data_IF_012209278721
#
_entry.id   IF_012209278721
#
_cell.length_a   1.000
_cell.length_b   1.000
_cell.length_c   1.000
_cell.angle_alpha   90.00
_cell.angle_beta   90.00
_cell.angle_gamma   90.00
#
_symmetry.space_group_name_H-M   'P 1'
#
loop_
_entity.id
_entity.type
_entity.pdbx_description
1 polymer ?
#
# COMPACT_ATOMS: atom_id res chain seq x y z
N UNK A 1 14.49 -35.40 -4.26
CA UNK A 1 13.66 -34.16 -4.27
C UNK A 1 12.85 -33.68 -5.85
N UNK A 2 13.31 -34.61 -7.29
CA UNK A 2 12.04 -34.53 -8.01
C UNK A 2 11.08 -35.38 -7.96
N UNK A 3 10.87 -36.43 -7.18
CA UNK A 3 9.54 -37.41 -6.80
C UNK A 3 9.14 -36.34 -6.20
N UNK A 4 9.58 -35.58 -5.21
CA UNK A 4 8.70 -35.14 -4.22
C UNK A 4 7.87 -33.73 -4.76
N UNK A 5 9.07 -33.26 -5.86
CA UNK A 5 8.18 -32.07 -6.92
C UNK A 5 7.42 -32.28 -7.43
N UNK A 6 7.29 -33.67 -8.44
CA UNK A 6 6.09 -33.93 -8.82
C UNK A 6 4.60 -34.46 -7.81
N UNK A 7 4.69 -34.86 -6.85
CA UNK A 7 3.76 -35.44 -6.37
C UNK A 7 3.10 -34.00 -5.04
N UNK A 8 3.88 -33.13 -5.38
CA UNK A 8 3.20 -31.83 -4.68
C UNK A 8 2.89 -31.13 -5.99
N UNK A 9 3.14 -30.96 -7.35
CA UNK A 9 2.43 -30.15 -8.36
C UNK A 9 0.83 -31.39 -8.52
N UNK A 10 0.85 -32.50 -8.10
CA UNK A 10 -0.18 -33.48 -8.31
C UNK A 10 -0.41 -34.00 -10.19
N UNK A 11 1.29 -34.21 -10.22
CA UNK A 11 1.46 -34.13 -11.61
C UNK A 11 0.03 -35.60 -12.41
N UNK A 12 -0.21 -36.57 -11.55
CA UNK A 12 -1.46 -37.41 -12.05
C UNK A 12 -2.76 -36.92 -12.73
N UNK A 13 -3.17 -35.92 -11.32
CA UNK A 13 -4.13 -34.99 -12.01
C UNK A 13 -4.04 -34.53 -13.44
N UNK A 14 -3.05 -33.60 -13.74
CA UNK A 14 -2.65 -33.06 -15.29
C UNK A 14 -2.54 -34.13 -16.72
N UNK A 15 -2.11 -35.18 -15.96
CA UNK A 15 -1.90 -36.32 -16.97
C UNK A 15 -2.98 -36.89 -17.21
N UNK A 16 -3.88 -36.87 -16.17
CA UNK A 16 -5.53 -37.17 -16.29
C UNK A 16 -6.32 -36.02 -17.13
N UNK A 17 -5.83 -34.98 -17.03
CA UNK A 17 -6.47 -33.18 -17.33
C UNK A 17 -6.20 -33.49 -19.26
N UNK A 18 -4.77 -33.70 -19.04
CA UNK A 18 -4.61 -34.07 -20.69
C UNK A 18 -4.73 -34.78 -21.53
N UNK A 19 -5.02 -36.22 -20.86
CA UNK A 19 -5.59 -37.26 -21.78
C UNK A 19 -7.32 -36.97 -21.61
N UNK A 20 -8.07 -36.21 -21.44
CA UNK A 20 -9.42 -35.91 -21.15
C UNK A 20 -9.48 -34.98 -22.05
N UNK A 21 -8.61 -34.09 -22.17
CA UNK A 21 -8.54 -33.02 -23.73
C UNK A 21 -8.48 -33.49 -24.87
N UNK A 22 -7.20 -34.47 -24.54
CA UNK A 22 -6.60 -35.22 -26.37
C UNK A 22 -8.78 -35.46 -26.77
N UNK A 23 -8.92 -36.35 -25.65
CA UNK A 23 -10.08 -37.54 -25.90
C UNK A 23 -11.43 -36.39 -26.59
N UNK A 24 -11.57 -35.16 -25.53
CA UNK A 24 -12.73 -34.36 -26.03
C UNK A 24 -12.22 -33.58 -27.26
N UNK A 25 -11.25 -33.20 -27.73
CA UNK A 25 -10.36 -33.01 -28.88
C UNK A 25 -10.70 -33.69 -30.38
N UNK A 26 -10.37 -35.28 -30.24
CA UNK A 26 -10.70 -36.06 -31.03
C UNK A 26 -12.10 -36.74 -31.69
N UNK A 27 -13.17 -36.24 -30.60
CA UNK A 27 -13.99 -36.82 -30.77
C UNK A 27 -14.95 -35.70 -31.06
N UNK A 28 -14.69 -34.66 -31.16
CA UNK A 28 -15.72 -33.34 -31.52
C UNK A 28 -17.10 -33.28 -32.31
N UNK A 29 -17.87 -33.06 -30.91
CA UNK A 29 -19.14 -33.38 -31.84
C UNK A 29 -20.03 -34.48 -31.43
N UNK A 30 -19.12 -35.59 -30.71
CA UNK A 30 -19.99 -36.86 -29.92
C UNK A 30 -20.61 -36.90 -28.88
N UNK A 31 -20.89 -37.57 -28.40
CA UNK A 31 -21.64 -38.26 -26.89
C UNK A 31 -20.33 -38.36 -26.06
N UNK A 32 -19.11 -38.82 -26.66
CA UNK A 32 -17.51 -39.59 -25.85
C UNK A 32 -17.32 -38.33 -25.60
N UNK A 33 -17.11 -36.80 -26.12
CA UNK A 33 -16.70 -35.59 -26.02
C UNK A 33 -17.27 -34.48 -25.24
N UNK A 34 -18.75 -34.81 -25.31
CA UNK A 34 -19.00 -34.06 -24.29
C UNK A 34 -19.25 -35.30 -22.23
N UNK A 35 -18.93 -36.13 -22.37
CA UNK A 35 -18.79 -37.12 -21.72
C UNK A 35 -17.30 -36.96 -20.67
N UNK A 36 -16.22 -36.56 -21.87
CA UNK A 36 -14.90 -36.25 -21.30
C UNK A 36 -14.47 -35.07 -20.88
N UNK A 37 -15.25 -33.99 -21.72
CA UNK A 37 -15.92 -32.66 -21.02
C UNK A 37 -16.63 -32.47 -19.33
N UNK A 38 -17.06 -33.40 -19.06
CA UNK A 38 -17.85 -33.28 -18.24
C UNK A 38 -17.05 -33.70 -16.56
N UNK A 39 -16.08 -34.95 -17.33
CA UNK A 39 -15.53 -35.78 -16.13
C UNK A 39 -13.93 -34.46 -16.09
N UNK A 40 -13.65 -33.67 -17.17
CA UNK A 40 -12.73 -32.77 -17.46
C UNK A 40 -13.02 -31.56 -15.99
N UNK A 41 -14.16 -31.17 -16.06
CA UNK A 41 -14.70 -30.17 -14.65
C UNK A 41 -14.50 -31.06 -13.49
N UNK A 42 -15.03 -32.11 -13.39
CA UNK A 42 -14.78 -33.05 -12.26
C UNK A 42 -13.14 -33.08 -11.54
N UNK A 43 -12.19 -33.49 -12.48
CA UNK A 43 -11.09 -33.48 -12.26
C UNK A 43 -10.44 -32.10 -12.09
N UNK A 44 -10.73 -31.21 -12.69
CA UNK A 44 -10.72 -29.89 -12.51
C UNK A 44 -10.94 -29.52 -11.19
N UNK A 45 -12.14 -29.73 -10.62
CA UNK A 45 -12.51 -29.78 -9.19
C UNK A 45 -11.90 -30.10 -8.43
N UNK A 46 -11.35 -31.51 -8.43
CA UNK A 46 -10.91 -32.27 -7.40
C UNK A 46 -9.07 -31.33 -7.12
N UNK A 47 -8.33 -31.32 -8.76
CA UNK A 47 -7.29 -30.61 -8.95
C UNK A 47 -7.15 -29.45 -7.50
N UNK A 48 -8.04 -28.04 -8.02
CA UNK A 48 -8.53 -27.34 -7.18
C UNK A 48 -8.48 -27.58 -6.08
N UNK A 49 -9.26 -27.99 -5.44
CA UNK A 49 -9.44 -28.72 -3.87
C UNK A 49 -8.09 -29.59 -3.42
N UNK A 50 -7.50 -30.14 -3.95
CA UNK A 50 -5.87 -30.47 -3.38
C UNK A 50 -4.97 -29.49 -3.16
N UNK A 51 -4.61 -28.70 -4.21
CA UNK A 51 -4.04 -27.06 -4.15
C UNK A 51 -4.51 -26.35 -3.13
N UNK A 52 -5.29 -26.52 -2.42
CA UNK A 52 -6.41 -25.78 -1.49
C UNK A 52 -5.91 -26.22 -0.01
N UNK A 53 -6.17 -27.92 0.18
CA UNK A 53 -5.38 -28.27 1.29
C UNK A 53 -4.27 -28.24 1.31
N UNK A 54 -3.05 -28.02 0.30
CA UNK A 54 -1.99 -27.88 0.35
C UNK A 54 -1.41 -27.08 0.63
N UNK A 55 -2.31 -25.66 0.36
CA UNK A 55 -1.74 -24.19 0.28
C UNK A 55 -1.58 -23.83 2.25
N UNK A 56 -1.48 -25.05 3.41
CA UNK A 56 -1.19 -24.40 4.29
C UNK A 56 0.82 -25.15 4.55
N UNK A 57 1.54 -25.29 3.50
CA UNK A 57 2.46 -25.31 3.92
C UNK A 57 3.21 -23.96 4.23
N UNK A 58 4.54 -24.14 4.63
CA UNK A 58 5.18 -23.11 5.57
C UNK A 58 5.82 -22.00 4.09
N UNK A 59 5.25 -20.69 4.21
CA UNK A 59 5.41 -20.02 3.22
C UNK A 59 7.38 -19.49 3.65
N UNK A 60 7.38 -19.60 4.22
CA UNK A 60 9.24 -19.07 4.24
C UNK A 60 10.71 -19.42 3.72
N UNK A 61 10.02 -20.31 3.33
CA UNK A 61 10.85 -21.83 2.56
C UNK A 61 10.68 -21.08 0.99
N UNK A 62 12.22 -20.75 0.62
CA UNK A 62 12.09 -20.36 -1.26
C UNK A 62 11.46 -21.31 -2.08
N UNK A 63 11.92 -22.80 -1.36
CA UNK A 63 11.48 -23.98 -2.44
C UNK A 63 9.94 -24.11 -2.62
N UNK A 64 9.90 -23.52 -1.31
CA UNK A 64 7.70 -24.50 -1.32
C UNK A 64 7.35 -23.13 -1.89
N UNK A 65 7.81 -21.48 -2.15
CA UNK A 65 7.42 -19.96 -2.94
C UNK A 65 7.46 -20.98 -4.50
N UNK A 66 8.79 -21.39 -4.83
CA UNK A 66 8.56 -21.60 -6.33
C UNK A 66 7.34 -22.57 -6.35
N UNK A 67 7.26 -23.93 -5.57
CA UNK A 67 6.18 -24.92 -6.13
C UNK A 67 4.77 -24.08 -5.90
N UNK A 68 4.73 -23.33 -5.09
CA UNK A 68 3.10 -22.21 -5.04
C UNK A 68 3.06 -21.69 -6.03
N UNK A 69 3.82 -20.96 -6.64
CA UNK A 69 4.03 -19.88 -7.96
C UNK A 69 3.58 -20.88 -8.97
N UNK A 70 4.31 -22.25 -8.92
CA UNK A 70 3.82 -23.32 -10.12
C UNK A 70 2.85 -23.83 -10.24
N UNK A 71 2.52 -24.03 -9.15
CA UNK A 71 0.83 -24.70 -8.61
C UNK A 71 -0.36 -23.65 -9.12
N UNK A 72 -0.12 -21.69 -8.64
CA UNK A 72 -1.26 -20.92 -9.11
C UNK A 72 -1.21 -21.25 -10.84
N UNK A 73 -0.18 -21.18 -11.38
CA UNK A 73 0.24 -20.79 -12.47
C UNK A 73 -0.81 -21.84 -13.46
N UNK A 74 -0.55 -23.41 -12.78
CA UNK A 74 -1.00 -24.38 -13.50
C UNK A 74 -2.48 -24.82 -13.57
N UNK A 75 -2.58 -23.75 -12.61
CA UNK A 75 -4.46 -23.82 -11.60
C UNK A 75 -5.41 -23.08 -12.97
N UNK A 76 -4.46 -22.38 -13.48
CA UNK A 76 -5.20 -21.44 -14.86
C UNK A 76 -6.24 -22.18 -15.80
N UNK A 77 -5.90 -23.84 -15.86
CA UNK A 77 -6.04 -24.99 -16.51
C UNK A 77 -7.54 -25.63 -16.42
N UNK A 78 -7.76 -25.48 -15.04
CA UNK A 78 -8.87 -26.19 -14.33
C UNK A 78 -9.83 -25.27 -14.67
N UNK A 79 -9.22 -23.93 -14.04
CA UNK A 79 -10.33 -22.97 -13.81
C UNK A 79 -11.05 -22.56 -15.14
N UNK A 80 -10.39 -22.16 -16.38
CA UNK A 80 -10.32 -22.41 -17.94
C UNK A 80 -11.70 -23.90 -18.05
N UNK A 81 -11.39 -25.18 -17.77
CA UNK A 81 -12.48 -25.88 -17.92
C UNK A 81 -13.15 -25.90 -17.42
N UNK A 82 -13.09 -25.86 -15.97
CA UNK A 82 -14.55 -25.34 -15.07
C UNK A 82 -15.41 -24.33 -15.94
N UNK A 83 -15.03 -23.26 -16.97
CA UNK A 83 -15.67 -22.35 -17.25
C UNK A 83 -16.31 -23.30 -18.60
N UNK A 84 -15.70 -23.43 -19.18
CA UNK A 84 -16.51 -24.13 -20.21
C UNK A 84 -16.87 -25.10 -20.03
N UNK A 85 -17.03 -25.65 -18.92
CA UNK A 85 -18.38 -26.80 -18.39
C UNK A 85 -19.44 -26.31 -17.92
N UNK A 86 -19.38 -25.37 -17.27
CA UNK A 86 -20.46 -24.73 -16.75
C UNK A 86 -21.11 -23.57 -17.82
N UNK A 87 -20.33 -23.05 -19.24
CA UNK A 87 -21.25 -22.22 -20.07
C UNK A 87 -21.70 -22.95 -20.98
N UNK A 88 -21.16 -24.35 -21.51
CA UNK A 88 -22.28 -25.33 -21.83
C UNK A 88 -23.17 -25.83 -21.42
N UNK A 89 -23.44 -26.00 -19.64
CA UNK A 89 -24.36 -26.79 -19.44
C UNK A 89 -25.35 -25.01 -19.10
N UNK A 90 -24.99 -24.01 -19.31
CA UNK A 90 -26.29 -22.81 -19.40
C UNK A 90 -26.39 -22.44 -20.35
N UNK A 91 -25.82 -23.01 -21.53
CA UNK A 91 -25.99 -22.82 -23.23
C UNK A 91 -27.41 -23.04 -23.34
N UNK A 92 -28.31 -23.98 -22.35
CA UNK A 92 -29.25 -24.78 -22.73
C UNK A 92 -30.66 -23.63 -21.38
N UNK A 93 -30.07 -23.16 -20.98
CA UNK A 93 -30.66 -22.15 -19.84
C UNK A 93 -30.73 -20.75 -20.11
N UNK A 94 -29.92 -19.98 -20.67
CA UNK A 94 -29.87 -18.76 -20.87
C UNK A 94 -28.88 -18.38 -22.74
N UNK A 95 -29.55 -17.46 -22.93
CA UNK A 95 -29.21 -16.50 -24.46
C UNK A 95 -27.69 -16.61 -24.35
N UNK A 96 -27.30 -16.94 -25.64
CA UNK A 96 -26.06 -17.14 -25.82
C UNK A 96 -24.78 -16.15 -25.71
N UNK A 97 -25.36 -14.81 -25.57
CA UNK A 97 -24.82 -13.28 -25.66
C UNK A 97 -24.37 -13.02 -24.38
N UNK A 98 -25.57 -13.63 -23.54
CA UNK A 98 -25.57 -13.10 -21.69
C UNK A 98 -24.14 -14.39 -21.40
N UNK A 99 -23.99 -15.60 -21.81
CA UNK A 99 -22.71 -16.63 -21.84
C UNK A 99 -21.60 -16.14 -22.15
N UNK A 100 -21.23 -15.58 -23.07
CA UNK A 100 -19.88 -14.81 -23.79
C UNK A 100 -19.62 -13.44 -22.63
N UNK A 101 -20.78 -12.86 -21.86
CA UNK A 101 -20.25 -11.61 -21.43
C UNK A 101 -19.48 -12.29 -20.08
N UNK A 102 -20.56 -13.54 -19.46
CA UNK A 102 -20.21 -14.09 -17.70
C UNK A 102 -18.81 -14.80 -18.49
N UNK A 103 -18.64 -15.44 -19.30
CA UNK A 103 -17.27 -15.74 -20.00
C UNK A 103 -16.28 -14.94 -19.85
N UNK A 104 -16.39 -13.56 -20.23
CA UNK A 104 -14.75 -12.57 -20.39
C UNK A 104 -15.35 -11.81 -19.63
N UNK A 105 -16.04 -11.65 -18.30
CA UNK A 105 -16.08 -11.46 -16.89
C UNK A 105 -15.15 -12.77 -15.62
N UNK A 106 -15.66 -13.88 -15.91
CA UNK A 106 -14.85 -14.77 -15.47
C UNK A 106 -13.43 -15.30 -15.68
N UNK A 107 -13.08 -14.61 -16.71
CA UNK A 107 -11.34 -14.68 -17.05
C UNK A 107 -11.01 -13.41 -16.50
N UNK A 108 -11.14 -12.17 -16.67
CA UNK A 108 -10.57 -11.15 -15.97
C UNK A 108 -10.47 -11.59 -14.46
N UNK A 109 -11.36 -12.27 -13.77
CA UNK A 109 -11.55 -12.53 -12.18
C UNK A 109 -10.71 -13.58 -12.41
N UNK A 110 -10.19 -14.56 -12.88
CA UNK A 110 -9.19 -15.70 -12.61
C UNK A 110 -7.65 -15.04 -13.24
N UNK A 111 -8.07 -14.02 -14.00
CA UNK A 111 -6.60 -13.27 -14.57
C UNK A 111 -6.19 -12.38 -13.07
N UNK A 112 -6.66 -11.78 -12.53
CA UNK A 112 -6.66 -10.81 -10.88
C UNK A 112 -6.23 -11.94 -9.91
N UNK A 113 -7.15 -13.26 -9.94
CA UNK A 113 -6.92 -14.18 -9.06
C UNK A 113 -5.21 -14.53 -9.22
N UNK A 114 -5.24 -14.39 -9.81
CA UNK A 114 -3.42 -15.14 -10.21
C UNK A 114 -3.01 -14.10 -10.02
N UNK A 115 -2.78 -12.35 -10.32
CA UNK A 115 -1.61 -11.42 -10.33
C UNK A 115 -2.17 -11.48 -8.28
N UNK A 116 -2.96 -10.95 -7.82
CA UNK A 116 -3.23 -11.24 -6.56
C UNK A 116 -2.35 -12.28 -5.51
N UNK A 117 -2.31 -13.56 -6.11
CA UNK A 117 -2.18 -14.78 -5.56
C UNK A 117 -0.35 -14.97 -5.84
N UNK A 118 -0.16 -14.92 -6.74
CA UNK A 118 1.63 -14.24 -6.92
C UNK A 118 2.14 -13.36 -6.27
N UNK A 119 1.62 -12.00 -5.73
CA UNK A 119 2.08 -11.07 -5.01
C UNK A 119 2.29 -11.64 -3.51
N UNK A 120 0.76 -12.28 -3.00
CA UNK A 120 0.91 -12.80 -2.08
C UNK A 120 1.81 -13.79 -1.75
N UNK A 121 1.99 -15.02 -2.42
CA UNK A 121 3.05 -15.92 -2.27
C UNK A 121 4.73 -14.80 -2.04
N UNK A 122 4.75 -13.76 -3.08
CA UNK A 122 6.56 -13.49 -3.48
C UNK A 122 6.52 -12.75 -1.84
N UNK A 123 5.13 -11.66 -1.42
CA UNK A 123 5.23 -11.44 -0.04
C UNK A 123 5.39 -12.01 1.32
N UNK A 124 5.46 -13.66 0.74
CA UNK A 124 5.31 -14.49 1.70
C UNK A 124 3.84 -14.34 2.99
N UNK A 125 2.57 -13.80 2.66
CA UNK A 125 1.63 -13.85 3.41
C UNK A 125 0.98 -14.41 2.80
N UNK A 126 -0.50 -14.98 3.48
CA UNK A 126 -1.20 -16.39 3.15
C UNK A 126 -2.52 -15.39 2.32
N UNK A 127 -2.68 -15.75 0.92
CA UNK A 127 -3.58 -15.22 0.62
C UNK A 127 -4.88 -14.26 0.84
N UNK A 128 -5.78 -15.01 1.71
CA UNK A 128 -6.58 -14.34 2.52
C UNK A 128 -6.51 -13.54 3.55
N UNK A 129 -5.28 -13.11 3.74
CA UNK A 129 -4.55 -12.07 4.91
C UNK A 129 -4.12 -11.07 4.12
N UNK A 130 -3.80 -11.52 2.64
CA UNK A 130 -3.05 -10.56 1.62
C UNK A 130 -4.54 -9.67 1.29
N UNK A 131 -5.48 -10.32 0.72
CA UNK A 131 -6.82 -9.78 0.51
C UNK A 131 -7.25 -8.88 1.76
N UNK A 132 -7.18 -9.40 2.90
CA UNK A 132 -7.95 -8.43 4.06
C UNK A 132 -6.62 -7.47 4.08
N UNK A 133 -5.24 -7.52 3.89
CA UNK A 133 -4.86 -6.08 4.00
C UNK A 133 -4.84 -5.53 2.64
N UNK A 134 -5.15 -5.54 1.70
CA UNK A 134 -5.18 -5.16 0.67
C UNK A 134 -6.68 -4.50 0.56
N UNK A 135 -7.65 -5.10 1.18
CA UNK A 135 -8.79 -4.20 1.42
C UNK A 135 -9.12 -3.25 2.57
N UNK A 136 -8.26 -3.37 3.35
CA UNK A 136 -7.98 -2.42 4.29
C UNK A 136 -7.19 -1.07 4.28
N UNK A 137 -6.39 -1.65 3.39
CA UNK A 137 -5.43 -0.59 2.95
C UNK A 137 -6.00 0.20 1.63
N UNK A 138 -7.00 -0.21 0.91
CA UNK A 138 -7.70 0.71 -0.38
C UNK A 138 -8.79 0.95 0.38
N UNK A 139 -9.81 0.68 1.75
CA UNK A 139 -10.33 1.40 2.54
C UNK A 139 -9.95 2.88 3.25
N UNK A 140 -8.74 2.73 3.26
CA UNK A 140 -7.69 3.54 4.24
C UNK A 140 -7.36 5.16 3.15
N UNK A 141 -6.72 4.39 2.22
CA UNK A 141 -6.23 5.31 1.27
C UNK A 141 -7.68 5.94 0.60
N UNK A 142 -9.05 5.41 0.00
CA UNK A 142 -10.36 5.95 -0.04
C UNK A 142 -10.64 6.90 0.68
N UNK A 143 -10.61 6.68 2.27
CA UNK A 143 -11.35 7.44 3.44
C UNK A 143 -9.98 8.72 2.97
N UNK A 144 -8.92 8.43 2.80
CA UNK A 144 -7.78 9.76 3.26
C UNK A 144 -8.11 10.05 1.95
N UNK A 145 -8.76 9.59 0.89
CA UNK A 145 -8.42 10.93 -0.45
C UNK A 145 -10.25 11.57 -0.40
N UNK A 146 -10.96 10.90 -0.01
CA UNK A 146 -12.17 11.48 0.47
C UNK A 146 -12.37 12.75 1.51
N UNK A 147 -10.98 12.12 2.63
CA UNK A 147 -11.05 13.13 3.86
C UNK A 147 -10.07 14.33 3.01
N UNK A 148 -8.97 14.41 2.05
CA UNK A 148 -8.53 15.81 1.56
C UNK A 148 -9.28 16.46 0.54
N UNK A 149 -10.38 15.90 0.22
CA UNK A 149 -10.91 15.80 -1.28
C UNK A 149 -12.30 16.65 -0.82
N UNK A 150 -12.86 16.64 0.71
CA UNK A 150 -13.84 16.92 0.78
C UNK A 150 -13.21 18.61 1.98
N UNK A 151 -12.43 18.90 2.45
CA UNK A 151 -11.54 19.40 3.19
C UNK A 151 -11.67 20.59 2.89
N UNK A 152 -12.45 21.77 3.05
CA UNK A 152 -12.29 23.13 2.52
C UNK A 152 -11.32 23.90 3.38
N UNK A 153 -10.70 25.00 2.97
CA UNK A 153 -10.16 25.70 3.91
C UNK A 153 -10.97 26.89 4.77
N UNK A 154 -12.55 26.62 5.01
CA UNK A 154 -13.49 26.83 5.52
C UNK A 154 -13.12 25.63 6.76
N UNK A 155 -12.86 25.01 6.95
CA UNK A 155 -12.92 24.52 8.14
C UNK A 155 -11.58 24.78 9.05
N UNK A 156 -11.12 25.64 8.26
CA UNK A 156 -9.69 26.09 9.54
C UNK A 156 -10.21 26.13 10.83
N UNK A 157 -11.11 26.24 11.36
CA UNK A 157 -11.87 26.60 12.77
C UNK A 157 -11.39 25.10 13.14
N UNK A 158 -12.13 23.79 12.60
CA UNK A 158 -12.06 22.73 13.03
C UNK A 158 -10.80 21.99 13.38
N UNK A 159 -9.72 22.67 12.22
CA UNK A 159 -8.38 22.33 12.38
C UNK A 159 -7.41 22.95 13.65
N UNK A 160 -7.77 24.08 13.65
CA UNK A 160 -7.72 24.99 14.72
C UNK A 160 -7.62 24.60 15.92
N UNK A 161 -9.23 24.36 16.48
CA UNK A 161 -9.72 23.45 17.44
C UNK A 161 -9.10 22.15 17.64
N UNK A 162 -8.75 21.38 17.05
CA UNK A 162 -7.74 19.83 17.02
C UNK A 162 -6.46 20.25 17.39
N UNK A 163 -6.07 21.41 16.91
CA UNK A 163 -4.63 21.36 17.03
C UNK A 163 -4.66 22.28 18.58
N UNK A 164 -5.80 23.57 19.15
CA UNK A 164 -5.63 23.23 20.18
C UNK A 164 -5.68 22.28 21.76
N UNK A 165 -6.50 21.38 21.13
CA UNK A 165 -6.64 20.54 22.00
C UNK A 165 -5.52 19.74 22.05
N UNK A 166 -5.13 19.18 21.16
CA UNK A 166 -3.69 18.63 20.82
C UNK A 166 -2.62 19.12 21.60
N UNK A 167 -2.47 21.12 21.37
CA UNK A 167 -1.45 21.58 22.03
C UNK A 167 -2.14 21.42 23.76
N UNK A 168 -3.40 21.71 24.35
CA UNK A 168 -3.70 21.19 25.95
C UNK A 168 -3.37 19.19 26.48
N UNK A 169 -3.48 19.07 25.57
CA UNK A 169 -2.91 17.41 26.04
C UNK A 169 -1.60 17.33 26.18
N UNK A 170 -0.94 17.90 25.50
CA UNK A 170 0.58 18.13 25.34
C UNK A 170 1.06 19.88 26.40
N UNK A 171 0.55 19.79 27.86
CA UNK A 171 0.39 20.85 28.56
C UNK A 171 0.57 19.89 30.42
N UNK A 172 1.09 21.10 30.90
CA UNK A 172 0.69 21.52 32.21
C UNK A 172 -0.57 21.83 32.44
N UNK A 173 -1.54 21.80 31.76
CA UNK A 173 -2.84 21.82 32.54
C UNK A 173 -3.98 20.83 32.08
N UNK A 174 -3.24 19.89 30.83
CA UNK A 174 -4.10 18.17 31.17
C UNK A 174 -3.38 17.68 32.54
N UNK A 175 -2.10 17.96 32.71
CA UNK A 175 -1.91 16.83 34.01
C UNK A 175 -3.00 17.51 35.22
N UNK A 176 -2.77 19.09 35.32
CA UNK A 176 -3.79 19.46 36.45
C UNK A 176 -5.40 19.06 36.25
N UNK A 177 -5.95 18.80 35.08
CA UNK A 177 -7.04 18.15 34.71
C UNK A 177 -7.02 16.94 35.54
N UNK A 178 -6.16 15.73 35.02
CA UNK A 178 -6.18 14.83 35.68
C UNK A 178 -5.64 14.24 36.95
N UNK A 179 -5.60 15.54 37.43
CA UNK A 179 -5.37 15.56 39.46
C UNK A 179 -6.45 16.25 39.93
N UNK A 180 -7.48 16.45 39.07
CA UNK A 180 -8.64 17.08 39.76
C UNK A 180 -8.29 18.96 40.08
N UNK A 181 -7.73 19.52 39.64
CA UNK A 181 -6.93 20.81 39.81
C UNK A 181 -5.83 20.89 40.30
N UNK A 182 -5.05 19.76 41.15
CA UNK A 182 -3.95 19.86 42.13
C UNK A 182 -2.75 20.23 41.49
N UNK A 183 -2.46 21.44 41.69
CA UNK A 183 -1.13 21.88 41.22
C UNK A 183 0.17 21.02 41.41
N UNK A 184 1.34 21.33 40.40
CA UNK A 184 1.92 20.73 40.43
C UNK A 184 3.32 21.21 40.44
N UNK A 185 3.93 21.00 41.80
CA UNK A 185 5.70 21.59 41.85
C UNK A 185 6.55 21.56 41.03
N UNK A 186 6.94 20.36 40.51
CA UNK A 186 7.60 20.54 38.71
C UNK A 186 7.52 19.43 38.33
N UNK A 187 7.59 19.63 36.89
CA UNK A 187 7.54 18.96 35.32
C UNK A 187 8.77 18.07 35.17
N UNK A 188 9.01 16.69 35.33
CA UNK A 188 10.07 16.75 34.45
C UNK A 188 10.67 16.91 33.12
N UNK A 189 11.82 17.52 33.18
CA UNK A 189 12.12 17.79 32.01
C UNK A 189 12.02 17.29 30.66
N UNK A 190 12.17 16.10 30.82
CA UNK A 190 12.22 15.17 29.62
C UNK A 190 10.49 14.98 29.02
N UNK A 191 9.76 15.33 30.23
CA UNK A 191 8.23 15.29 29.75
C UNK A 191 7.86 16.38 28.77
N UNK A 192 8.24 17.62 29.31
CA UNK A 192 8.40 18.82 28.99
C UNK A 192 8.76 19.26 27.45
N UNK A 193 10.05 18.79 27.53
CA UNK A 193 10.83 18.43 26.23
C UNK A 193 10.20 18.19 24.84
N UNK A 194 9.50 16.92 25.83
CA UNK A 194 8.87 15.88 24.32
C UNK A 194 7.11 16.67 24.46
N UNK A 195 6.94 17.52 25.02
CA UNK A 195 5.22 17.96 24.92
C UNK A 195 6.13 19.50 24.07
N UNK A 196 7.01 19.87 24.40
CA UNK A 196 7.26 21.31 23.21
C UNK A 196 7.59 20.43 21.85
N UNK A 197 8.17 19.37 21.59
CA UNK A 197 8.08 18.88 20.45
C UNK A 197 7.38 18.46 19.45
N UNK A 198 7.03 18.15 20.33
CA UNK A 198 5.00 17.38 20.11
C UNK A 198 4.11 18.05 19.26
N UNK A 199 4.46 19.58 20.26
CA UNK A 199 3.51 20.62 19.71
C UNK A 199 4.29 21.14 18.05
N UNK A 200 5.34 21.39 18.65
CA UNK A 200 5.84 21.69 17.32
C UNK A 200 5.89 21.53 16.35
N UNK A 201 6.07 20.05 16.12
CA UNK A 201 5.57 18.76 15.35
C UNK A 201 4.01 19.02 14.51
N UNK A 202 3.10 18.94 15.32
CA UNK A 202 1.69 19.71 14.93
C UNK A 202 1.78 20.71 14.52
N UNK A 203 1.91 21.75 15.08
CA UNK A 203 2.20 22.90 14.30
C UNK A 203 2.85 23.24 12.89
N UNK A 204 3.68 22.27 12.58
CA UNK A 204 4.18 22.66 11.33
C UNK A 204 3.26 21.51 10.85
N UNK A 205 3.06 20.42 10.99
CA UNK A 205 2.29 19.97 10.02
C UNK A 205 1.16 20.52 9.75
N UNK A 206 0.01 20.96 10.13
CA UNK A 206 -0.88 22.41 10.21
C UNK A 206 -0.43 23.15 9.04
N UNK A 207 1.00 23.55 9.31
CA UNK A 207 1.07 24.92 8.28
C UNK A 207 1.60 24.35 7.19
N UNK A 208 1.64 23.04 6.85
CA UNK A 208 2.37 22.71 5.67
C UNK A 208 0.75 22.02 4.56
N UNK A 209 -0.20 21.53 5.55
CA UNK A 209 -1.48 21.22 5.26
C UNK A 209 -1.94 22.40 4.33
N UNK A 210 -1.73 23.30 5.15
CA UNK A 210 -2.69 24.74 4.97
C UNK A 210 -1.85 25.20 3.53
N UNK A 211 -0.72 25.32 3.44
CA UNK A 211 0.14 25.77 2.19
C UNK A 211 -0.13 24.31 1.10
N UNK A 212 -0.08 23.34 1.61
CA UNK A 212 -0.93 22.62 0.42
C UNK A 212 -1.86 22.87 -0.47
N UNK A 213 -2.53 23.30 0.46
CA UNK A 213 -4.39 23.48 0.10
C UNK A 213 -4.51 24.85 -0.27
N UNK A 214 -3.61 25.78 -0.22
CA UNK A 214 -3.60 26.78 -1.07
C UNK A 214 -2.83 26.62 -2.44
N UNK A 215 -1.95 25.83 -2.83
CA UNK A 215 -1.14 25.29 -3.48
C UNK A 215 -2.23 24.66 -4.69
N UNK A 216 -2.95 24.06 -4.32
CA UNK A 216 -3.97 23.25 -4.68
C UNK A 216 -5.01 24.09 -5.32
N UNK A 217 -5.46 25.39 -4.81
CA UNK A 217 -6.63 25.57 -4.70
C UNK A 217 -6.13 26.59 -6.35
N UNK A 218 -5.23 26.59 -6.99
CA UNK A 218 -5.00 27.64 -8.31
C UNK A 218 -5.16 26.49 -9.37
N UNK A 219 -5.25 25.01 -8.92
CA UNK A 219 -5.79 24.01 -10.00
C UNK A 219 -6.87 23.80 -9.83
N UNK A 220 -7.66 24.01 -9.29
CA UNK A 220 -8.88 23.48 -8.44
C UNK A 220 -9.87 24.15 -9.73
N UNK A 221 -10.64 23.52 -10.55
CA UNK A 221 -11.57 24.23 -11.43
C UNK A 221 -13.06 24.46 -10.40
N UNK A 222 -14.01 25.43 -11.03
CA UNK A 222 -15.07 25.79 -10.26
C UNK A 222 -16.36 24.14 -10.12
N UNK A 223 -17.20 24.12 -10.05
CA UNK A 223 -18.02 22.72 -10.12
C UNK A 223 -17.37 21.70 -10.07
N UNK A 224 -15.82 21.22 -9.26
CA UNK A 224 -14.96 19.91 -9.68
C UNK A 224 -15.75 19.51 -8.25
N UNK A 225 -16.24 18.06 -8.59
CA UNK A 225 -16.63 17.08 -7.56
C UNK A 225 -15.19 16.49 -6.34
N UNK A 226 -15.67 16.09 -5.07
CA UNK A 226 -15.01 16.20 -3.67
C UNK A 226 -13.82 14.70 -4.40
N UNK A 227 -13.95 13.94 -5.02
CA UNK A 227 -12.78 13.38 -5.72
C UNK A 227 -12.11 13.74 -6.90
N UNK A 228 -12.53 14.63 -7.96
CA UNK A 228 -11.47 15.57 -8.70
C UNK A 228 -10.55 16.64 -7.42
N UNK A 229 -11.27 16.92 -6.82
CA UNK A 229 -10.18 18.22 -6.12
C UNK A 229 -9.48 17.54 -4.99
N UNK A 230 -9.19 15.74 -4.78
CA UNK A 230 -8.31 15.23 -3.91
C UNK A 230 -7.19 14.99 -5.15
N UNK A 231 -6.96 14.81 -6.27
CA UNK A 231 -5.82 14.94 -7.28
C UNK A 231 -5.29 15.86 -6.97
N UNK A 232 -5.54 17.10 -7.47
CA UNK A 232 -4.79 17.91 -6.84
C UNK A 232 -3.76 18.24 -5.78
N UNK A 233 -4.99 18.38 -4.48
CA UNK A 233 -4.61 18.27 -3.17
C UNK A 233 -3.86 17.41 -2.65
N UNK A 234 -3.43 15.90 -3.36
CA UNK A 234 -2.93 15.21 -2.98
C UNK A 234 -1.36 15.60 -3.68
N UNK A 235 -1.37 15.73 -5.15
CA UNK A 235 -0.19 16.24 -5.79
C UNK A 235 0.44 17.50 -5.16
N UNK A 236 -0.12 18.80 -4.77
CA UNK A 236 0.53 19.85 -4.01
C UNK A 236 1.03 19.30 -2.62
N UNK A 237 0.40 18.63 -1.87
CA UNK A 237 1.04 17.52 -0.59
C UNK A 237 1.95 17.21 -0.98
N UNK A 238 2.16 16.06 -1.45
CA UNK A 238 3.71 15.15 -1.99
C UNK A 238 4.50 16.21 -2.67
N UNK A 239 4.32 17.01 -3.24
CA UNK A 239 5.36 18.12 -3.65
C UNK A 239 5.80 19.10 -2.89
N UNK A 240 5.12 19.43 -1.85
CA UNK A 240 6.10 20.21 -0.67
C UNK A 240 6.70 18.95 0.18
N UNK A 241 6.00 18.04 0.83
CA UNK A 241 6.95 16.86 1.27
C UNK A 241 8.21 17.09 0.81
N UNK A 242 8.55 16.26 -0.95
CA UNK A 242 9.50 16.16 -1.80
C UNK A 242 10.58 17.42 -1.70
N UNK A 243 9.70 18.72 -1.71
CA UNK A 243 10.45 19.67 -1.69
C UNK A 243 11.41 20.05 -0.32
N UNK A 244 10.59 19.83 0.94
CA UNK A 244 10.77 20.16 2.31
C UNK A 244 12.48 19.16 2.90
N UNK A 245 12.02 18.14 2.46
CA UNK A 245 13.08 16.65 1.73
C UNK A 245 13.96 17.02 1.79
N UNK A 246 14.16 17.61 0.12
CA UNK A 246 15.42 18.19 -0.45
C UNK A 246 16.18 19.40 0.31
N UNK A 247 15.44 20.41 0.92
CA UNK A 247 16.19 21.28 2.24
C UNK A 247 16.18 20.87 3.18
N UNK A 248 16.02 19.65 3.43
CA UNK A 248 16.46 18.86 4.85
C UNK A 248 17.64 18.17 4.68
N UNK A 249 17.65 17.50 3.39
CA UNK A 249 18.74 16.46 2.57
C UNK A 249 20.08 17.91 2.44
N UNK A 250 19.82 18.75 1.91
CA UNK A 250 20.80 20.08 1.47
C UNK A 250 21.21 20.50 2.80
N UNK A 251 20.55 21.48 4.60
CA UNK A 251 20.98 21.52 4.96
C UNK A 251 21.66 20.28 5.97
N UNK A 252 21.62 19.14 6.25
CA UNK A 252 22.47 18.31 6.32
C UNK A 252 23.80 17.78 5.60
N UNK A 253 23.38 18.33 4.61
CA UNK A 253 24.63 18.55 3.78
C UNK A 253 25.93 19.60 4.06
N UNK A 254 24.94 20.48 4.40
CA UNK A 254 26.04 22.10 4.76
C UNK A 254 26.25 21.72 5.86
N UNK A 255 25.48 21.61 6.89
CA UNK A 255 25.89 21.05 8.48
C UNK A 255 27.28 19.85 8.55
N UNK A 256 26.93 18.94 7.90
CA UNK A 256 28.08 18.27 7.97
C UNK A 256 29.32 18.90 6.89
N UNK A 257 29.64 19.31 5.88
CA UNK A 257 30.57 20.71 5.52
C UNK A 257 30.73 21.52 6.28
N UNK A 258 30.33 21.85 6.80
CA UNK A 258 30.63 22.93 7.88
C UNK A 258 31.35 22.71 8.92
N UNK A 259 31.19 21.66 9.62
CA UNK A 259 31.87 21.07 10.96
C UNK A 259 33.22 20.11 10.13
N UNK A 260 33.39 19.73 9.46
CA UNK A 260 34.19 19.14 8.76
C UNK A 260 35.38 19.86 8.03
N UNK A 261 35.10 21.50 8.30
CA UNK A 261 36.31 22.11 7.23
C UNK A 261 36.90 21.83 5.99
N UNK A 262 36.65 20.58 5.84
CA UNK A 262 36.65 20.04 4.45
C UNK A 262 36.38 20.55 3.37
N UNK A 263 36.79 22.06 2.93
CA UNK A 263 36.80 22.87 1.72
C UNK A 263 37.80 22.66 0.04
N UNK A 264 38.09 21.05 0.64
CA UNK A 264 38.56 20.79 -0.66
C UNK A 264 38.02 20.18 -1.73
N UNK A 265 36.74 19.74 -1.71
CA UNK A 265 36.11 19.66 -2.93
C UNK A 265 35.27 20.59 -3.74
N UNK A 266 35.14 20.84 -4.75
CA UNK A 266 34.74 21.91 -6.01
C UNK A 266 33.13 22.27 -5.02
N UNK A 267 32.39 20.57 -4.96
CA UNK A 267 30.98 21.02 -4.22
C UNK A 267 30.82 21.23 -2.89
N UNK A 268 31.86 20.89 -2.08
CA UNK A 268 31.70 21.65 -0.59
C UNK A 268 31.65 22.75 -0.36
N UNK A 269 32.78 23.62 -1.41
CA UNK A 269 32.61 24.91 -1.69
C UNK A 269 31.55 25.73 -2.18
N UNK A 270 30.73 25.11 -2.90
CA UNK A 270 29.45 25.54 -3.31
C UNK A 270 28.23 25.66 -2.79
N UNK A 271 28.19 24.55 -1.77
CA UNK A 271 27.46 24.33 -0.83
C UNK A 271 27.26 25.44 0.41
N UNK A 272 28.56 25.37 1.02
CA UNK A 272 29.17 26.30 1.99
C UNK A 272 28.50 27.70 1.44
N UNK A 273 29.37 28.15 0.26
CA UNK A 273 28.56 29.29 -0.57
C UNK A 273 27.16 29.77 -0.44
N UNK A 274 26.61 28.71 -1.10
CA UNK A 274 24.71 28.86 -1.26
C UNK A 274 24.31 28.97 0.32
N UNK A 275 24.91 28.69 1.86
CA UNK A 275 24.45 28.46 2.77
C UNK A 275 24.86 29.21 3.47
N UNK A 276 26.00 30.41 3.12
CA UNK A 276 26.32 31.28 3.81
C UNK A 276 26.01 32.46 3.29
N UNK A 277 25.26 32.39 2.09
CA UNK A 277 24.13 33.69 1.22
C UNK A 277 22.95 33.74 1.56
N UNK A 278 22.36 32.45 2.29
CA UNK A 278 21.25 31.81 3.35
C UNK A 278 21.52 32.59 4.69
N UNK A 279 22.78 33.16 4.97
CA UNK A 279 22.61 32.78 6.25
C UNK A 279 22.78 32.41 7.36
N UNK A 280 23.14 30.65 7.06
CA UNK A 280 22.79 29.76 7.60
C UNK A 280 24.21 29.57 8.90
N UNK A 281 25.05 29.80 8.24
CA UNK A 281 26.27 30.38 9.44
C UNK A 281 25.75 31.26 10.84
N UNK A 282 24.78 31.87 11.01
CA UNK A 282 23.97 32.41 12.31
C UNK A 282 23.27 31.27 13.17
N UNK A 283 22.73 30.45 12.19
CA UNK A 283 22.36 29.30 12.65
C UNK A 283 23.39 28.18 13.44
N UNK A 284 24.14 27.93 13.07
CA UNK A 284 25.36 27.39 13.52
C UNK A 284 25.80 27.83 14.98
N UNK A 285 25.92 29.47 14.66
CA UNK A 285 26.61 29.93 15.91
C UNK A 285 25.06 29.87 17.27
N UNK A 286 24.07 29.60 16.75
CA UNK A 286 22.95 29.83 17.48
C UNK A 286 22.78 28.09 18.23
N UNK A 287 23.25 27.27 17.72
CA UNK A 287 23.70 25.66 17.58
C UNK A 287 24.50 25.21 18.78
N UNK A 288 25.45 26.03 18.90
CA UNK A 288 26.79 25.84 18.89
C UNK A 288 27.05 26.56 20.90
N UNK A 289 25.67 27.83 20.82
CA UNK A 289 25.46 28.29 22.39
C UNK A 289 24.55 27.23 22.99
N UNK A 290 23.66 26.91 22.31
CA UNK A 290 22.91 25.75 23.07
C UNK A 290 23.30 24.38 23.71
N UNK A 291 24.71 24.12 22.81
CA UNK A 291 25.31 23.14 23.15
C UNK A 291 26.47 23.27 24.25
N UNK A 292 26.69 24.25 24.77
CA UNK A 292 27.37 25.15 25.16
C UNK A 292 26.52 25.16 26.67
N UNK A 293 25.37 25.48 26.81
CA UNK A 293 24.29 25.45 27.99
C UNK A 293 23.94 24.37 28.13
N UNK A 294 24.07 23.33 27.62
CA UNK A 294 23.48 21.88 27.93
C UNK A 294 24.42 21.18 29.07
N UNK A 295 25.52 21.51 29.15
CA UNK A 295 26.83 20.97 29.12
C UNK A 295 26.76 21.15 31.27
#
# INVERSE_FOLDING_TARGET
MFKRFLDDIFIKLILIMIFLVMIAFLGKGTIVANISLFLLVIVSCLYIRSCFQTNQLDRNNNYVKIILIIREFIQLFPYIFIQIGISQILSFLITTETIKLLGIMYQNIIIYKLLLSVMAIVLGLNFLKFIKFITIFLFLIYFLVVFIGAFDVKWWAAVTGLLALWHYINSKDFIRFLRNGKDITRIPTKLEYIWQRNRLFATIATIIFYISLIISSFFEKECMTFYERSVPRIYSLTGLIVFLSIIYLFLRVYFAFSKDNSSNSKFGRFILWIGMKSRLDRLINIINFYKISMK
#
